data_IF_659747818629
#
_entry.id   IF_659747818629
#
_cell.length_a   1.000
_cell.length_b   1.000
_cell.length_c   1.000
_cell.angle_alpha   90.00
_cell.angle_beta   90.00
_cell.angle_gamma   90.00
#
_symmetry.space_group_name_H-M   'P 1'
#
loop_
_entity.id
_entity.type
_entity.pdbx_description
1 polymer ?
#
# COMPACT_ATOMS: atom_id res chain seq x y z
N UNK A 1 6.30 2.30 -27.31
CA UNK A 1 5.40 3.63 -26.53
C UNK A 1 4.96 3.20 -25.63
N UNK A 2 5.99 3.95 -24.59
CA UNK A 2 4.41 4.08 -23.58
C UNK A 2 4.07 4.77 -23.05
N UNK A 3 2.50 3.64 -22.64
CA UNK A 3 1.28 5.14 -22.55
C UNK A 3 1.40 5.89 -21.42
N UNK A 4 1.73 7.27 -21.19
CA UNK A 4 2.06 8.25 -20.13
C UNK A 4 0.22 8.38 -19.73
N UNK A 5 -0.23 8.53 -18.68
CA UNK A 5 -1.13 9.31 -18.28
C UNK A 5 -0.54 10.92 -17.51
N UNK A 6 -1.66 12.17 -17.67
CA UNK A 6 -1.39 13.69 -17.50
C UNK A 6 -0.93 13.42 -16.41
N UNK A 7 -1.01 12.74 -15.17
CA UNK A 7 0.02 12.56 -14.00
C UNK A 7 1.52 12.12 -14.34
N UNK A 8 1.63 10.93 -15.02
CA UNK A 8 3.19 10.32 -15.33
C UNK A 8 3.86 11.33 -16.14
N UNK A 9 3.12 11.85 -17.00
CA UNK A 9 3.50 13.38 -17.46
C UNK A 9 4.31 14.18 -16.53
N UNK A 10 3.15 14.79 -15.70
CA UNK A 10 3.92 15.90 -14.66
C UNK A 10 5.13 15.42 -13.64
N UNK A 11 5.11 13.73 -13.91
CA UNK A 11 5.78 13.52 -12.85
C UNK A 11 7.11 13.22 -13.71
N UNK A 12 7.16 12.67 -15.30
CA UNK A 12 8.18 12.89 -15.92
C UNK A 12 9.14 14.26 -15.98
N UNK A 13 8.29 15.27 -15.99
CA UNK A 13 8.91 16.81 -16.00
C UNK A 13 9.81 17.01 -15.11
N UNK A 14 9.08 16.75 -13.90
CA UNK A 14 9.27 17.34 -12.18
C UNK A 14 10.38 16.70 -11.90
N UNK A 15 10.39 14.99 -11.79
CA UNK A 15 11.24 13.81 -11.16
C UNK A 15 12.77 14.21 -11.28
N UNK A 16 13.19 14.60 -12.70
CA UNK A 16 14.67 14.76 -12.67
C UNK A 16 15.32 16.30 -11.79
N UNK A 17 14.51 17.12 -11.36
CA UNK A 17 15.04 18.30 -10.52
C UNK A 17 14.78 17.78 -8.98
N UNK A 18 13.81 16.96 -8.49
CA UNK A 18 13.89 16.23 -7.66
C UNK A 18 14.73 15.03 -7.22
N UNK A 19 15.10 14.56 -8.26
CA UNK A 19 16.49 13.62 -8.14
C UNK A 19 17.55 14.29 -7.55
N UNK A 20 18.12 15.42 -8.38
CA UNK A 20 19.02 16.07 -8.04
C UNK A 20 19.72 16.43 -6.82
N UNK A 21 18.33 16.46 -5.99
CA UNK A 21 18.37 16.94 -4.91
C UNK A 21 18.73 15.51 -3.35
N UNK A 22 18.94 14.70 -3.94
CA UNK A 22 19.25 13.68 -3.49
C UNK A 22 18.62 12.76 -2.43
N UNK A 23 17.30 12.82 -2.61
CA UNK A 23 16.17 12.23 -1.82
C UNK A 23 16.05 11.13 -2.14
N UNK A 24 15.37 10.19 -1.33
CA UNK A 24 14.75 8.56 -1.94
C UNK A 24 13.88 8.50 -2.45
N UNK A 25 13.65 7.54 -3.81
CA UNK A 25 12.16 7.94 -4.91
C UNK A 25 11.40 7.49 -4.42
N UNK A 26 11.13 7.06 -3.18
CA UNK A 26 9.60 7.32 -2.08
C UNK A 26 9.36 8.78 -1.59
N UNK A 27 9.88 9.24 -1.42
CA UNK A 27 9.90 10.86 -0.68
C UNK A 27 9.91 11.69 -2.06
N UNK A 28 10.09 11.50 -3.21
CA UNK A 28 10.73 12.63 -4.74
C UNK A 28 9.08 11.72 -5.04
N UNK A 29 8.63 10.90 -4.90
CA UNK A 29 7.12 10.56 -5.51
C UNK A 29 6.00 10.92 -4.43
N UNK A 30 6.27 11.17 -3.46
CA UNK A 30 5.55 11.50 -2.17
C UNK A 30 5.14 13.00 -2.43
N UNK A 31 6.06 13.77 -2.81
CA UNK A 31 6.01 15.03 -2.98
C UNK A 31 5.56 15.55 -4.41
N UNK A 32 5.92 14.58 -5.80
CA UNK A 32 5.50 15.04 -6.75
C UNK A 32 3.53 14.45 -6.68
N UNK A 33 3.33 13.62 -5.89
CA UNK A 33 2.07 13.22 -5.67
C UNK A 33 1.06 14.50 -4.95
N UNK A 34 1.97 15.70 -3.99
CA UNK A 34 1.56 16.80 -3.50
C UNK A 34 1.19 17.96 -4.41
N UNK A 35 2.46 18.09 -4.82
CA UNK A 35 2.68 18.98 -6.28
C UNK A 35 1.51 19.24 -7.19
N UNK A 36 0.94 17.46 -7.75
CA UNK A 36 0.03 17.29 -8.11
C UNK A 36 -1.22 17.93 -7.96
N UNK A 37 -1.51 17.17 -6.47
CA UNK A 37 -3.25 18.02 -5.74
C UNK A 37 -3.22 19.16 -5.67
N UNK A 38 -1.84 20.28 -5.43
CA UNK A 38 -2.38 21.88 -5.59
C UNK A 38 -1.65 22.54 -7.12
N UNK A 39 -1.64 21.83 -7.47
CA UNK A 39 -1.60 22.58 -8.90
C UNK A 39 -2.57 22.96 -9.74
N UNK A 40 -3.04 24.00 -10.08
CA UNK A 40 -3.82 24.63 -10.56
C UNK A 40 -4.46 23.68 -11.72
N UNK A 41 -6.01 24.15 -12.21
CA UNK A 41 -6.59 23.44 -12.75
C UNK A 41 -6.31 23.69 -14.25
N UNK A 42 -5.57 25.00 -14.47
CA UNK A 42 -5.43 25.17 -15.96
C UNK A 42 -4.35 24.76 -16.43
N UNK A 43 -2.80 24.59 -15.66
CA UNK A 43 -1.94 23.62 -15.52
C UNK A 43 -1.91 22.34 -15.24
N UNK A 44 -3.06 21.52 -14.72
CA UNK A 44 -3.17 19.99 -15.07
C UNK A 44 -4.61 19.81 -16.24
N UNK A 45 -5.15 20.82 -16.87
CA UNK A 45 -5.50 21.02 -18.40
C UNK A 45 -4.60 20.43 -19.13
N UNK A 46 -3.63 21.21 -19.30
CA UNK A 46 -2.15 21.16 -20.29
C UNK A 46 -1.86 19.82 -20.14
N UNK A 47 -1.60 18.97 -19.11
CA UNK A 47 -1.81 17.94 -18.93
C UNK A 47 -2.38 16.58 -19.65
N UNK A 48 -3.68 16.86 -19.02
CA UNK A 48 -4.85 16.21 -19.79
C UNK A 48 -4.87 16.23 -21.35
N UNK A 49 -4.30 17.13 -22.04
CA UNK A 49 -4.48 17.57 -23.33
C UNK A 49 -3.49 16.67 -23.76
N UNK A 50 -2.37 16.94 -23.50
CA UNK A 50 -1.06 15.92 -23.66
C UNK A 50 -1.05 14.99 -23.57
N UNK A 51 -1.86 14.30 -22.22
CA UNK A 51 -2.21 12.41 -22.09
C UNK A 51 -3.53 11.86 -23.43
N UNK A 52 -4.43 13.16 -23.92
CA UNK A 52 -5.27 12.77 -24.63
C UNK A 52 -5.31 12.34 -25.84
N UNK A 53 -3.73 12.93 -26.43
CA UNK A 53 -3.12 13.06 -27.68
C UNK A 53 -2.03 11.64 -27.66
N UNK A 54 -1.83 11.30 -26.56
CA UNK A 54 -0.97 10.02 -26.60
C UNK A 54 -2.13 8.55 -27.06
N UNK A 55 -1.04 7.93 -27.62
CA UNK A 55 -2.13 6.42 -28.14
C UNK A 55 -2.68 5.68 -27.05
N UNK A 56 -3.57 5.39 -26.91
CA UNK A 56 -4.75 4.84 -25.88
C UNK A 56 -4.39 2.71 -26.02
N UNK A 57 -3.29 2.56 -25.14
CA UNK A 57 -3.39 0.88 -25.74
C UNK A 57 -5.06 0.75 -25.77
N UNK A 58 -5.68 -0.01 -27.11
CA UNK A 58 -6.82 -1.03 -26.86
C UNK A 58 -6.63 -1.91 -25.70
N UNK A 59 -7.82 -1.59 -24.84
CA UNK A 59 -8.06 -2.66 -23.74
C UNK A 59 -8.76 -3.95 -24.13
N UNK A 60 -7.96 -4.57 -24.79
CA UNK A 60 -8.21 -6.25 -24.82
C UNK A 60 -9.04 -6.77 -23.70
N UNK A 61 -10.48 -7.22 -24.37
CA UNK A 61 -11.37 -7.78 -22.96
C UNK A 61 -10.41 -8.83 -22.03
N UNK A 62 -10.63 -8.56 -20.93
CA UNK A 62 -9.90 -9.81 -19.99
C UNK A 62 -10.50 -10.87 -19.72
N UNK A 63 -10.06 -12.20 -20.88
CA UNK A 63 -11.32 -13.49 -20.45
C UNK A 63 -11.00 -13.80 -19.12
N UNK A 64 -12.32 -14.11 -18.10
CA UNK A 64 -12.21 -13.79 -16.41
C UNK A 64 -12.01 -15.50 -17.07
N UNK A 65 -10.50 -15.87 -16.58
CA UNK A 65 -10.44 -17.00 -16.30
C UNK A 65 -9.78 -17.42 -14.71
N UNK A 66 -11.35 -17.31 -14.37
CA UNK A 66 -11.31 -17.78 -12.46
C UNK A 66 -10.77 -18.28 -12.07
N UNK A 67 -9.45 -18.98 -11.76
CA UNK A 67 -8.19 -19.58 -11.14
C UNK A 67 -6.98 -19.06 -10.37
N UNK A 68 -6.69 -17.49 -11.43
CA UNK A 68 -5.08 -17.09 -11.13
C UNK A 68 -5.32 -15.39 -10.63
N UNK A 69 -6.81 -15.25 -9.81
CA UNK A 69 -6.50 -13.77 -8.91
C UNK A 69 -6.22 -14.25 -7.78
N UNK A 70 -5.46 -15.49 -7.09
CA UNK A 70 -4.91 -15.66 -6.03
C UNK A 70 -3.66 -15.00 -6.26
N UNK A 71 -3.48 -13.93 -5.43
CA UNK A 71 -2.22 -13.18 -5.11
C UNK A 71 -1.23 -14.40 -4.40
N UNK A 72 0.12 -14.71 -5.56
CA UNK A 72 1.31 -15.77 -5.00
C UNK A 72 2.27 -14.57 -3.88
N UNK A 73 1.29 -14.94 -3.06
CA UNK A 73 2.03 -14.89 -1.71
C UNK A 73 3.21 -16.04 -1.70
N UNK A 74 4.28 -16.14 -2.31
CA UNK A 74 5.11 -17.30 -2.00
C UNK A 74 5.01 -17.78 -0.63
N UNK A 75 4.79 -19.04 -0.51
CA UNK A 75 4.66 -19.84 0.67
C UNK A 75 6.15 -19.85 0.98
N UNK A 76 6.87 -19.23 1.02
CA UNK A 76 8.18 -18.91 1.47
C UNK A 76 8.39 -17.99 3.04
N UNK A 77 7.12 -19.13 3.68
CA UNK A 77 7.16 -19.31 5.45
C UNK A 77 8.52 -19.49 5.62
N UNK A 78 9.70 -18.48 5.95
CA UNK A 78 10.85 -18.04 6.59
C UNK A 78 10.12 -18.98 7.70
N UNK A 79 10.51 -19.69 8.59
CA UNK A 79 10.06 -21.36 9.92
C UNK A 79 10.15 -19.89 10.65
N UNK A 80 8.94 -19.31 10.81
CA UNK A 80 8.82 -18.43 12.50
C UNK A 80 8.34 -19.46 13.47
N UNK A 81 9.91 -20.04 13.98
CA UNK A 81 9.85 -21.03 14.72
C UNK A 81 9.22 -20.64 16.30
N UNK A 82 8.37 -20.14 16.30
CA UNK A 82 7.57 -19.32 17.44
C UNK A 82 7.53 -20.72 18.57
N UNK A 83 8.80 -20.85 19.31
CA UNK A 83 8.76 -21.73 20.19
C UNK A 83 7.98 -20.90 20.73
N UNK A 84 7.32 -20.45 21.27
CA UNK A 84 6.55 -20.01 21.99
C UNK A 84 5.97 -21.00 22.53
N UNK A 85 6.08 -21.57 24.67
CA UNK A 85 5.28 -22.77 25.15
C UNK A 85 4.16 -22.52 24.85
N UNK A 86 3.23 -23.40 24.98
CA UNK A 86 1.75 -23.34 24.72
C UNK A 86 1.25 -22.70 25.94
N UNK A 87 0.54 -21.43 25.89
CA UNK A 87 -0.21 -21.06 26.90
C UNK A 87 -1.23 -22.14 27.97
N UNK A 88 -0.82 -22.80 28.66
CA UNK A 88 -2.05 -23.11 29.30
C UNK A 88 -3.14 -22.42 29.90
N UNK A 89 -4.42 -22.46 29.25
CA UNK A 89 -5.33 -21.53 29.86
C UNK A 89 -5.69 -21.86 30.88
N UNK A 90 -5.22 -21.26 31.74
CA UNK A 90 -5.54 -21.48 33.70
C UNK A 90 -7.00 -21.48 33.74
N UNK A 91 -7.52 -22.45 33.72
CA UNK A 91 -9.08 -22.51 34.65
C UNK A 91 -9.08 -21.71 35.65
N UNK A 92 -10.03 -20.48 35.37
CA UNK A 92 -10.39 -19.89 36.53
C UNK A 92 -10.37 -20.52 37.85
N UNK A 93 -10.13 -20.86 39.20
CA UNK A 93 -10.40 -21.48 40.14
C UNK A 93 -11.26 -20.58 40.83
N UNK A 94 -12.63 -21.44 41.21
CA UNK A 94 -13.31 -21.12 42.12
C UNK A 94 -13.32 -19.87 43.24
N UNK A 95 -12.95 -18.42 43.04
CA UNK A 95 -12.97 -17.61 44.80
C UNK A 95 -13.58 -18.58 45.49
N UNK A 96 -12.99 -19.35 46.47
CA UNK A 96 -14.27 -19.51 47.75
C UNK A 96 -14.12 -18.23 48.70
N UNK A 97 -14.89 -18.05 49.20
CA UNK A 97 -15.08 -16.56 49.97
C UNK A 97 -14.55 -17.00 51.47
N UNK A 98 -13.27 -16.46 51.99
CA UNK A 98 -12.60 -17.20 53.33
C UNK A 98 -13.62 -15.92 54.44
N UNK A 99 -14.60 -15.29 54.22
CA UNK A 99 -15.09 -14.73 55.17
C UNK A 99 -16.33 -15.61 56.22
N UNK A 100 -15.09 -16.32 56.36
CA UNK A 100 -15.74 -17.11 57.81
C UNK A 100 -14.26 -17.99 58.27
N UNK A 101 -14.10 -17.25 59.29
CA UNK A 101 -13.08 -17.24 60.33
C UNK A 101 -13.73 -17.46 61.29
N UNK A 102 -14.79 -17.81 61.41
CA UNK A 102 -15.60 -17.88 62.37
C UNK A 102 -14.37 -18.07 64.42
N UNK A 103 -14.66 -17.12 64.69
CA UNK A 103 -14.21 -16.59 65.81
C UNK A 103 -15.07 -17.85 67.13
N UNK A 104 -14.59 -18.37 67.76
CA UNK A 104 -14.55 -18.77 69.42
C UNK A 104 -12.90 -20.02 69.58
#
# INVERSE_FOLDING_TARGET
MTFMNSFLLFCQDNRSALLEIGGSNAEVTSILGAMWRNLASEEKSKYKDRASLQPKPQRKQKKQNNFLYKFKISPTIHKITSTSPPLQRVHPQPIYDTSNIGVT
#
